data_IF_372534206239
#
_entry.id   IF_372534206239
#
_cell.length_a   1.000
_cell.length_b   1.000
_cell.length_c   1.000
_cell.angle_alpha   90.00
_cell.angle_beta   90.00
_cell.angle_gamma   90.00
#
_symmetry.space_group_name_H-M   'P 1'
#
loop_
_entity.id
_entity.type
_entity.pdbx_description
1 polymer ?
#
# COMPACT_ATOMS: atom_id res chain seq x y z
N UNK A 1 11.73 1.70 -2.37
CA UNK A 1 10.32 2.46 -2.72
C UNK A 1 9.38 1.87 -1.83
N UNK A 2 8.41 1.67 -1.67
CA UNK A 2 6.89 1.03 -1.26
C UNK A 2 5.79 2.03 -1.16
N UNK A 3 4.87 1.98 -2.02
CA UNK A 3 3.84 2.29 -2.18
C UNK A 3 3.11 1.58 -1.23
N UNK A 4 1.83 2.74 -0.32
CA UNK A 4 0.96 1.98 0.71
C UNK A 4 -0.31 1.93 0.10
N UNK A 5 -0.52 1.10 -0.96
CA UNK A 5 -1.50 0.51 -1.80
C UNK A 5 -1.89 -0.93 -1.45
N UNK A 6 -1.53 -2.02 -0.73
CA UNK A 6 -1.85 -3.40 -0.55
C UNK A 6 -1.37 -3.70 0.95
N UNK A 7 -1.52 -4.53 2.16
CA UNK A 7 -1.31 -4.45 3.10
C UNK A 7 0.17 -5.48 2.92
N UNK A 8 -0.37 -6.56 2.25
CA UNK A 8 0.81 -7.56 2.13
C UNK A 8 2.14 -6.91 1.30
N UNK A 9 2.01 -5.90 0.56
CA UNK A 9 3.06 -5.49 -0.57
C UNK A 9 4.00 -4.68 0.70
N UNK A 10 2.95 -3.87 1.74
CA UNK A 10 3.89 -3.04 2.80
C UNK A 10 4.67 -4.14 3.87
N UNK A 11 4.02 -5.25 4.09
CA UNK A 11 4.58 -6.21 4.38
C UNK A 11 5.64 -6.81 4.22
N UNK A 12 5.53 -7.11 2.98
CA UNK A 12 7.14 -7.82 2.31
C UNK A 12 8.23 -7.56 2.09
N UNK A 13 8.14 -5.25 1.69
CA UNK A 13 9.40 -5.26 1.30
C UNK A 13 9.53 -4.92 2.56
N UNK A 14 8.85 -4.10 4.08
CA UNK A 14 9.28 -4.23 5.28
C UNK A 14 10.04 -5.10 5.39
N UNK A 15 9.90 -6.34 5.62
CA UNK A 15 10.85 -7.34 5.88
C UNK A 15 12.25 -7.53 5.50
N UNK A 16 11.83 -7.08 3.99
CA UNK A 16 13.73 -7.08 3.16
C UNK A 16 13.82 -5.84 3.84
N UNK A 17 13.53 -4.75 3.93
CA UNK A 17 14.32 -3.72 4.88
C UNK A 17 15.12 -4.28 5.52
N UNK A 18 13.86 -4.70 6.63
CA UNK A 18 14.58 -4.91 8.26
C UNK A 18 15.54 -6.23 8.20
N UNK A 19 15.67 -6.66 7.25
CA UNK A 19 16.94 -7.83 6.74
C UNK A 19 18.14 -7.09 6.54
N UNK A 20 18.50 -6.04 5.16
CA UNK A 20 19.09 -5.58 5.09
C UNK A 20 19.24 -4.86 6.11
N UNK A 21 19.21 -3.85 7.01
CA UNK A 21 19.62 -3.54 7.64
C UNK A 21 20.32 -4.10 8.70
N UNK A 22 19.33 -5.38 9.50
CA UNK A 22 20.36 -6.45 9.95
C UNK A 22 21.13 -6.64 9.29
N UNK A 23 21.48 -6.74 8.14
CA UNK A 23 22.64 -6.95 7.57
C UNK A 23 24.11 -5.86 7.35
N UNK A 24 23.59 -4.77 7.88
CA UNK A 24 24.43 -3.37 8.13
C UNK A 24 24.29 -2.61 6.77
N UNK A 25 23.32 -2.77 5.99
CA UNK A 25 23.00 -1.70 5.51
C UNK A 25 22.55 -0.38 5.59
N UNK A 26 22.69 0.52 5.67
CA UNK A 26 21.68 2.03 5.54
C UNK A 26 20.33 1.64 4.81
N UNK A 27 19.16 1.60 4.91
CA UNK A 27 18.29 1.28 3.72
C UNK A 27 17.09 2.00 4.12
N UNK A 28 16.93 2.84 3.31
CA UNK A 28 15.64 4.00 3.28
C UNK A 28 14.70 3.68 2.66
N UNK A 29 13.32 3.67 3.13
CA UNK A 29 11.96 3.36 2.65
C UNK A 29 10.93 4.70 2.16
N UNK A 30 11.06 5.16 1.12
CA UNK A 30 10.14 5.70 0.32
C UNK A 30 9.00 5.41 0.75
N UNK A 31 7.53 5.56 1.33
CA UNK A 31 6.58 5.16 1.34
C UNK A 31 5.36 6.37 1.14
N UNK A 32 4.56 6.53 -0.22
CA UNK A 32 3.72 7.10 -0.23
C UNK A 32 2.65 6.66 0.12
N UNK A 33 1.73 7.28 0.65
CA UNK A 33 0.35 7.12 1.25
C UNK A 33 -0.44 7.20 -0.04
N UNK A 34 -1.01 5.90 -0.38
CA UNK A 34 -1.89 5.22 -1.60
C UNK A 34 -3.22 5.61 -1.04
N UNK A 35 -3.59 4.21 -0.27
CA UNK A 35 -4.91 3.65 0.52
C UNK A 35 -4.91 4.34 1.78
N UNK A 36 -6.09 5.17 2.09
CA UNK A 36 -6.22 5.52 3.86
C UNK A 36 -5.93 5.01 4.72
N UNK A 37 -6.89 3.50 4.74
CA UNK A 37 -6.27 2.67 5.65
C UNK A 37 -5.45 1.50 5.59
N UNK A 38 -4.15 1.94 5.05
CA UNK A 38 -2.58 1.58 5.41
C UNK A 38 -2.12 2.84 5.89
N UNK A 39 -1.83 3.11 7.16
CA UNK A 39 -1.57 3.44 8.08
C UNK A 39 0.23 3.75 8.43
N UNK A 40 1.24 2.78 8.05
CA UNK A 40 2.22 2.95 7.78
C UNK A 40 2.66 2.14 7.05
N UNK A 41 4.25 1.94 6.82
CA UNK A 41 5.44 1.67 5.76
C UNK A 41 5.79 0.19 7.05
N UNK A 42 5.70 -0.42 7.74
CA UNK A 42 5.51 -1.25 8.74
C UNK A 42 6.99 -1.85 8.88
N UNK A 43 7.60 -1.31 8.39
CA UNK A 43 9.23 -1.79 9.05
C UNK A 43 9.54 -1.12 10.41
N UNK A 44 10.35 -1.97 10.91
CA UNK A 44 10.65 -1.47 12.37
C UNK A 44 12.00 -1.03 12.65
N UNK A 45 13.24 -1.44 11.48
CA UNK A 45 14.55 -1.03 11.30
C UNK A 45 15.03 0.06 10.62
N UNK A 46 14.33 -0.38 8.88
CA UNK A 46 14.50 0.91 7.97
C UNK A 46 14.43 2.36 8.57
N UNK A 47 14.86 3.35 7.90
CA UNK A 47 14.30 4.22 8.02
C UNK A 47 13.36 4.74 7.45
N UNK A 48 12.49 5.20 7.22
CA UNK A 48 10.92 5.71 6.42
C UNK A 48 10.46 6.83 6.43
N UNK A 49 10.86 7.40 5.53
CA UNK A 49 9.74 8.80 4.57
C UNK A 49 8.55 8.30 3.95
N UNK A 50 7.59 9.05 4.75
CA UNK A 50 6.25 8.94 4.36
C UNK A 50 5.98 10.25 3.79
N UNK A 51 5.39 9.84 2.39
CA UNK A 51 5.14 10.99 1.59
C UNK A 51 3.43 10.97 1.64
N UNK A 52 2.81 12.57 2.28
CA UNK A 52 1.26 12.62 2.40
C UNK A 52 0.74 12.42 1.23
N UNK A 53 -0.42 12.22 1.12
CA UNK A 53 -1.48 11.53 0.32
C UNK A 53 -1.85 13.13 -0.67
N UNK A 54 -1.55 13.16 -2.23
CA UNK A 54 -1.79 13.90 -3.44
C UNK A 54 -2.62 13.77 -3.99
N UNK A 55 -3.10 14.51 -5.19
CA UNK A 55 -4.26 14.48 -6.08
C UNK A 55 -4.18 13.24 -6.55
N UNK A 56 -3.31 12.82 -7.24
CA UNK A 56 -3.36 11.31 -7.61
C UNK A 56 -3.39 10.17 -7.13
N UNK A 57 -2.94 10.31 -5.55
CA UNK A 57 -3.31 9.50 -4.95
C UNK A 57 -4.96 9.12 -4.49
N UNK A 58 -5.57 9.97 -4.12
CA UNK A 58 -6.69 10.23 -4.03
C UNK A 58 -7.61 9.89 -5.20
N UNK A 59 -7.39 9.67 -6.37
CA UNK A 59 -7.75 9.60 -7.88
C UNK A 59 -7.90 8.03 -7.67
N UNK A 60 -6.43 7.63 -7.09
CA UNK A 60 -6.94 5.93 -7.30
C UNK A 60 -7.10 4.98 -6.32
N UNK A 61 -7.34 5.78 -5.22
CA UNK A 61 -8.34 5.50 -3.82
C UNK A 61 -10.03 5.09 -4.84
N UNK A 62 -10.47 6.71 -5.49
CA UNK A 62 -11.52 6.47 -6.06
C UNK A 62 -11.88 5.42 -7.14
N UNK A 63 -10.89 5.18 -7.71
CA UNK A 63 -10.65 3.52 -8.75
C UNK A 63 -10.68 2.69 -7.81
N UNK A 64 -10.43 2.32 -7.26
CA UNK A 64 -9.96 1.14 -5.98
C UNK A 64 -11.48 0.91 -5.71
N UNK A 65 -12.46 1.45 -5.02
CA UNK A 65 -14.01 1.46 -4.65
C UNK A 65 -14.64 0.72 -5.99
N UNK A 66 -14.80 1.56 -7.37
CA UNK A 66 -14.60 1.06 -8.21
C UNK A 66 -14.72 -0.09 -8.45
N UNK A 67 -13.57 -1.00 -8.85
CA UNK A 67 -12.58 -2.23 -9.32
C UNK A 67 -12.97 -3.06 -8.24
N UNK A 68 -12.84 -3.10 -6.59
CA UNK A 68 -13.71 -3.63 -5.88
C UNK A 68 -15.60 -4.18 -5.95
N UNK A 69 -15.96 -3.22 -6.18
CA UNK A 69 -17.24 -3.52 -6.44
C UNK A 69 -18.15 -4.24 -7.63
N UNK A 70 -16.83 -3.69 -8.72
CA UNK A 70 -17.01 -4.67 -10.20
C UNK A 70 -16.72 -6.11 -10.09
N UNK A 71 -15.54 -6.58 -9.64
CA UNK A 71 -15.19 -7.90 -9.34
C UNK A 71 -15.65 -8.83 -7.76
N UNK A 72 -15.75 -8.18 -6.75
CA UNK A 72 -16.46 -8.47 -5.94
C UNK A 72 -17.50 -8.44 -4.79
N UNK A 73 -18.45 -7.43 -5.90
CA UNK A 73 -20.13 -7.38 -5.50
C UNK A 73 -20.95 -8.35 -6.38
N UNK A 74 -21.02 -9.65 -5.69
CA UNK A 74 -22.23 -10.67 -5.93
C UNK A 74 -23.34 -10.17 -6.73
N UNK A 75 -24.07 -8.83 -5.99
CA UNK A 75 -25.36 -8.09 -6.52
C UNK A 75 -25.15 -7.63 -7.90
N UNK A 76 -24.15 -7.45 -8.96
CA UNK A 76 -24.09 -7.12 -10.48
C UNK A 76 -24.32 -9.07 -11.13
N UNK A 77 -23.92 -9.79 -10.68
CA UNK A 77 -24.45 -11.19 -10.90
C UNK A 77 -25.64 -11.47 -10.84
N UNK A 78 -26.44 -11.12 -9.92
CA UNK A 78 -28.35 -11.38 -9.72
C UNK A 78 -28.95 -10.57 -10.95
N UNK A 79 -28.58 -9.29 -11.38
CA UNK A 79 -28.98 -8.43 -12.60
C UNK A 79 -29.21 -8.86 -13.84
N UNK A 80 -28.27 -9.73 -14.19
CA UNK A 80 -28.12 -10.45 -15.41
C UNK A 80 -28.92 -12.37 -15.56
N UNK A 81 -29.08 -12.41 -14.34
CA UNK A 81 -29.87 -13.62 -14.07
C UNK A 81 -31.54 -13.90 -13.83
#
# INVERSE_FOLDING_TARGET
>A
FSPQWAVSHVNFLAKIADSLVEAGHEVVILAPRVDPFIKRARSKKARVIELPENEFTKRWDAAKIRTVDLFWNASIVEMYS
#
